data_IF_916587079540
#
_entry.id   IF_916587079540
#
_cell.length_a   1.000
_cell.length_b   1.000
_cell.length_c   1.000
_cell.angle_alpha   90.00
_cell.angle_beta   90.00
_cell.angle_gamma   90.00
#
_symmetry.space_group_name_H-M   'P 1'
#
loop_
_entity.id
_entity.type
_entity.pdbx_description
1 polymer ?
#
# COMPACT_ATOMS: atom_id res chain seq x y z
N UNK A 1 -31.99 -34.04 -65.30
CA UNK A 1 -30.48 -33.63 -63.71
C UNK A 1 -30.85 -32.35 -62.28
N UNK A 2 -31.48 -32.58 -61.30
CA UNK A 2 -31.67 -31.63 -60.74
C UNK A 2 -30.42 -31.24 -59.52
N UNK A 3 -29.43 -30.51 -59.39
CA UNK A 3 -28.43 -30.74 -58.43
C UNK A 3 -29.23 -29.71 -57.07
N UNK A 4 -29.38 -30.66 -56.06
CA UNK A 4 -29.73 -30.15 -54.88
C UNK A 4 -28.36 -29.96 -54.47
N UNK A 5 -28.77 -28.44 -53.75
CA UNK A 5 -27.53 -27.50 -53.53
C UNK A 5 -28.01 -27.41 -51.84
N UNK A 6 -27.27 -28.15 -51.12
CA UNK A 6 -27.45 -28.28 -49.73
C UNK A 6 -26.30 -27.09 -48.77
N UNK A 7 -27.17 -26.31 -48.70
CA UNK A 7 -26.01 -24.84 -47.84
C UNK A 7 -26.00 -25.56 -46.57
N UNK A 8 -24.91 -25.88 -46.39
CA UNK A 8 -25.09 -26.23 -44.38
C UNK A 8 -24.90 -24.72 -44.16
N UNK A 9 -25.53 -24.42 -43.26
CA UNK A 9 -25.50 -23.01 -42.11
C UNK A 9 -24.31 -23.52 -41.09
N UNK A 10 -23.18 -23.02 -40.65
CA UNK A 10 -22.52 -23.28 -39.80
C UNK A 10 -22.49 -22.25 -38.89
N UNK A 11 -23.60 -22.75 -37.50
CA UNK A 11 -23.93 -21.65 -36.65
C UNK A 11 -22.97 -21.27 -35.72
N UNK A 12 -22.02 -20.04 -36.03
CA UNK A 12 -21.00 -20.21 -35.10
C UNK A 12 -21.80 -19.38 -33.79
N UNK A 13 -22.10 -19.79 -32.71
CA UNK A 13 -22.19 -19.95 -31.23
C UNK A 13 -20.92 -19.33 -30.44
N UNK A 14 -20.64 -18.14 -31.04
CA UNK A 14 -19.71 -17.31 -29.89
C UNK A 14 -20.34 -17.13 -28.41
N UNK A 15 -19.46 -17.52 -27.47
CA UNK A 15 -19.52 -17.75 -25.82
C UNK A 15 -18.98 -16.80 -25.92
N UNK A 16 -19.84 -15.53 -25.40
CA UNK A 16 -18.86 -14.62 -24.76
C UNK A 16 -18.92 -14.89 -23.31
N UNK A 17 -17.65 -15.20 -23.00
CA UNK A 17 -17.31 -14.97 -21.37
C UNK A 17 -17.70 -13.36 -21.19
N UNK A 18 -18.64 -12.81 -19.97
CA UNK A 18 -18.73 -11.91 -19.44
C UNK A 18 -17.82 -11.64 -18.78
N UNK A 19 -16.79 -11.45 -19.00
CA UNK A 19 -15.45 -11.58 -17.88
C UNK A 19 -16.13 -10.22 -16.59
N UNK A 20 -17.01 -10.43 -15.76
CA UNK A 20 -17.15 -10.03 -14.20
C UNK A 20 -15.95 -9.22 -13.47
N UNK A 21 -15.21 -8.47 -13.71
CA UNK A 21 -14.25 -7.89 -13.30
C UNK A 21 -14.92 -7.16 -11.91
N UNK A 22 -15.36 -8.13 -11.00
CA UNK A 22 -15.43 -7.57 -9.74
C UNK A 22 -14.21 -6.59 -9.62
N UNK A 23 -14.53 -4.70 -9.32
CA UNK A 23 -13.30 -4.29 -9.11
C UNK A 23 -13.28 -4.03 -7.54
N UNK A 24 -12.32 -4.92 -6.85
CA UNK A 24 -11.86 -4.99 -5.90
C UNK A 24 -11.59 -3.73 -5.09
N UNK A 25 -13.00 -2.98 -4.24
CA UNK A 25 -12.75 -1.49 -3.58
C UNK A 25 -11.62 -1.51 -2.73
N UNK A 26 -10.75 -1.09 -2.88
CA UNK A 26 -10.31 0.04 -2.32
C UNK A 26 -10.58 0.83 -0.68
N UNK A 27 -10.12 1.01 -0.22
CA UNK A 27 -10.28 1.20 0.83
C UNK A 27 -8.64 2.32 1.62
N UNK A 28 -8.95 3.71 2.37
CA UNK A 28 -7.84 3.98 3.06
C UNK A 28 -7.88 3.66 4.06
N UNK A 29 -6.32 3.70 4.71
CA UNK A 29 -5.86 3.12 5.55
C UNK A 29 -4.59 4.10 6.00
N UNK A 30 -4.40 4.27 7.37
CA UNK A 30 -3.67 5.28 7.94
C UNK A 30 -2.69 4.00 9.06
N UNK A 31 -1.60 3.77 8.49
CA UNK A 31 -0.16 3.59 8.90
C UNK A 31 0.46 4.41 10.24
N UNK A 32 0.56 4.25 11.64
CA UNK A 32 0.94 4.93 12.40
C UNK A 32 2.38 4.27 12.70
N UNK A 33 3.27 4.87 12.19
CA UNK A 33 4.55 4.83 12.83
C UNK A 33 5.58 5.28 14.12
N UNK A 34 5.91 4.48 15.06
CA UNK A 34 6.72 5.32 16.31
C UNK A 34 8.09 4.66 15.83
N UNK A 35 9.01 5.45 16.91
CA UNK A 35 10.56 4.12 16.88
C UNK A 35 10.34 3.50 18.01
N UNK A 36 10.59 2.43 18.07
CA UNK A 36 10.94 1.47 19.15
C UNK A 36 11.89 2.12 20.26
N UNK A 37 11.38 1.77 21.45
CA UNK A 37 12.47 2.06 22.65
C UNK A 37 13.66 2.45 22.67
N UNK A 38 14.56 1.62 21.99
CA UNK A 38 16.09 1.50 22.18
C UNK A 38 16.44 2.56 20.97
N UNK A 39 15.54 3.00 19.84
CA UNK A 39 15.94 4.06 19.02
C UNK A 39 15.11 5.72 19.18
N UNK A 40 14.74 5.50 20.79
CA UNK A 40 13.85 6.98 21.26
C UNK A 40 15.46 7.98 21.49
N UNK A 41 16.54 6.85 21.81
CA UNK A 41 17.73 7.24 22.03
C UNK A 41 18.93 7.57 21.19
N UNK A 42 19.16 8.81 20.55
CA UNK A 42 19.81 9.32 19.43
C UNK A 42 20.91 8.10 19.31
N UNK A 43 21.85 8.08 19.98
CA UNK A 43 22.82 7.66 20.22
C UNK A 43 23.24 6.00 19.90
N UNK A 44 21.70 5.64 19.66
CA UNK A 44 21.54 3.78 18.99
C UNK A 44 21.62 3.89 17.72
N UNK A 45 21.17 5.28 17.04
CA UNK A 45 21.06 5.31 15.26
C UNK A 45 22.90 5.48 14.95
N UNK A 46 22.87 4.46 13.88
CA UNK A 46 23.91 3.96 13.35
C UNK A 46 23.92 4.45 11.76
N UNK A 47 24.86 4.16 11.13
CA UNK A 47 25.09 4.08 9.89
C UNK A 47 23.98 2.67 8.60
N UNK A 48 23.86 2.25 9.99
CA UNK A 48 23.10 0.40 9.45
C UNK A 48 21.39 1.20 9.29
N UNK A 49 21.21 1.76 10.44
CA UNK A 49 19.77 2.30 10.99
C UNK A 49 19.37 2.83 9.82
N UNK A 50 20.44 4.00 9.64
CA UNK A 50 20.19 5.20 8.51
C UNK A 50 19.78 4.82 7.14
N UNK A 51 20.96 4.21 6.73
CA UNK A 51 20.04 2.81 5.64
C UNK A 51 19.24 2.55 5.57
N UNK A 52 18.88 1.87 6.60
CA UNK A 52 17.49 0.74 6.40
C UNK A 52 16.40 1.77 6.46
N UNK A 53 15.96 3.16 7.22
CA UNK A 53 15.25 4.44 7.02
C UNK A 53 15.62 4.74 5.57
N UNK A 54 16.24 5.13 5.04
CA UNK A 54 16.57 5.07 3.48
C UNK A 54 15.77 4.15 2.42
N UNK A 55 15.74 3.05 2.87
CA UNK A 55 15.15 1.80 2.25
C UNK A 55 14.23 2.08 2.50
N UNK A 56 13.34 2.40 3.64
CA UNK A 56 11.72 2.45 4.10
C UNK A 56 11.54 3.48 2.90
N UNK A 57 12.30 5.22 2.92
CA UNK A 57 11.86 5.95 2.34
C UNK A 57 11.37 5.86 0.59
N UNK A 58 12.74 5.01 0.48
CA UNK A 58 12.93 4.63 -1.19
C UNK A 58 11.49 4.01 -1.62
N UNK A 59 10.81 2.76 -0.44
CA UNK A 59 9.94 2.31 -0.65
C UNK A 59 8.46 2.98 -0.91
N UNK A 60 8.10 4.12 0.43
CA UNK A 60 7.01 4.90 0.00
C UNK A 60 7.48 5.38 -0.97
N UNK A 61 8.34 5.91 -1.72
CA UNK A 61 8.53 6.78 -2.94
C UNK A 61 7.57 5.64 -3.95
N UNK A 62 8.37 4.53 -4.14
CA UNK A 62 8.10 3.39 -4.84
C UNK A 62 6.04 3.28 -4.93
N UNK A 63 5.68 2.88 -4.13
CA UNK A 63 4.60 2.97 -3.82
C UNK A 63 3.73 3.79 -3.91
N UNK A 64 4.09 5.15 -4.14
CA UNK A 64 3.32 6.62 -4.14
C UNK A 64 3.44 6.57 -5.60
N UNK A 65 4.36 5.89 -6.65
CA UNK A 65 4.45 5.86 -8.04
C UNK A 65 3.17 5.14 -8.48
N UNK A 66 3.17 4.21 -7.69
CA UNK A 66 2.13 2.85 -7.91
C UNK A 66 0.96 3.22 -7.75
N UNK A 67 0.57 4.44 -6.94
CA UNK A 67 -0.93 4.84 -6.74
C UNK A 67 -1.23 4.05 -5.57
N UNK A 68 -0.48 3.24 -4.80
CA UNK A 68 -0.89 2.46 -3.51
C UNK A 68 -0.76 3.71 -2.25
N UNK A 69 0.17 4.42 -2.45
CA UNK A 69 0.57 5.59 -1.05
C UNK A 69 0.14 7.06 -1.78
N UNK A 70 -0.94 7.74 -0.95
CA UNK A 70 -1.54 8.52 -1.28
C UNK A 70 -0.19 9.80 -0.43
N UNK A 71 -0.32 9.81 0.94
CA UNK A 71 0.74 10.58 1.38
C UNK A 71 1.59 10.03 2.38
N UNK A 72 3.22 10.41 3.04
CA UNK A 72 3.78 10.15 3.76
C UNK A 72 4.20 10.89 4.48
N UNK A 73 4.54 11.21 5.64
CA UNK A 73 4.95 12.44 6.38
C UNK A 73 5.55 11.88 8.25
N UNK A 74 6.04 12.93 8.75
CA UNK A 74 6.53 12.69 9.78
C UNK A 74 5.99 13.72 10.75
N UNK A 75 5.57 13.70 12.09
CA UNK A 75 6.11 15.09 13.01
C UNK A 75 7.10 15.72 12.78
N UNK A 76 7.64 16.67 13.04
CA UNK A 76 9.20 17.35 13.06
C UNK A 76 9.40 17.41 14.49
N UNK A 77 9.29 16.56 15.31
CA UNK A 77 10.00 16.73 16.79
C UNK A 77 10.89 15.53 16.78
N UNK A 78 12.13 15.75 17.54
CA UNK A 78 13.15 15.09 18.49
C UNK A 78 12.42 13.61 18.26
N UNK A 79 13.52 12.03 17.85
CA UNK A 79 12.91 10.95 18.17
C UNK A 79 12.53 10.54 19.31
N UNK A 80 13.09 11.19 20.28
CA UNK A 80 12.61 10.90 22.07
C UNK A 80 11.79 11.50 22.62
N UNK A 81 10.94 12.39 21.49
CA UNK A 81 9.31 13.24 22.21
C UNK A 81 8.40 11.70 21.76
N UNK A 82 7.87 11.72 23.19
CA UNK A 82 6.83 10.91 22.97
C UNK A 82 5.54 10.76 21.79
N UNK A 83 5.15 11.72 21.19
CA UNK A 83 4.32 12.16 20.31
C UNK A 83 5.30 12.45 18.94
N UNK A 84 6.02 12.18 18.43
CA UNK A 84 6.93 11.80 17.35
C UNK A 84 6.22 11.12 16.43
N UNK A 85 5.90 11.08 15.77
CA UNK A 85 5.08 10.02 14.61
C UNK A 85 5.23 10.05 13.09
N UNK A 86 5.28 9.45 12.68
CA UNK A 86 5.00 9.19 10.91
C UNK A 86 3.48 8.43 10.77
N UNK A 87 3.04 9.51 9.41
CA UNK A 87 1.96 8.82 9.04
C UNK A 87 1.89 8.47 7.75
N UNK A 88 1.63 7.49 7.20
CA UNK A 88 1.76 6.55 5.90
C UNK A 88 -0.05 7.10 5.69
N UNK A 89 -0.54 7.45 4.75
CA UNK A 89 -1.93 7.12 3.87
C UNK A 89 -2.16 6.58 3.15
N UNK A 90 -2.65 5.05 3.22
CA UNK A 90 -2.35 4.30 1.62
C UNK A 90 -3.83 3.74 1.67
N UNK A 91 -3.72 3.06 0.28
CA UNK A 91 -4.99 1.95 -0.63
C UNK A 91 -4.68 0.71 0.14
N UNK A 92 -5.74 0.06 0.46
CA UNK A 92 -5.76 -1.91 0.63
C UNK A 92 -7.16 -2.31 0.90
N UNK A 93 -7.57 -3.25 -0.01
CA UNK A 93 -8.37 -4.06 -0.03
C UNK A 93 -8.96 -4.31 1.56
N UNK A 94 -8.40 -4.81 2.49
CA UNK A 94 -8.95 -4.88 3.65
C UNK A 94 -7.72 -4.69 4.67
N UNK A 95 -8.05 -4.76 6.27
CA UNK A 95 -7.40 -4.67 7.35
C UNK A 95 -6.17 -5.63 7.07
N UNK A 96 -6.18 -6.89 6.18
CA UNK A 96 -4.91 -8.26 6.73
C UNK A 96 -3.98 -7.11 5.66
N UNK A 97 -4.08 -6.66 3.94
CA UNK A 97 -3.28 -6.66 3.43
C UNK A 97 -2.72 -5.32 3.88
N UNK A 98 -3.58 -4.53 4.43
CA UNK A 98 -3.05 -3.26 5.23
C UNK A 98 -1.98 -3.21 6.39
N UNK A 99 -2.39 -4.31 6.96
CA UNK A 99 -1.69 -4.80 7.81
C UNK A 99 0.28 -5.68 7.46
N UNK A 100 -0.44 -6.30 6.46
CA UNK A 100 0.94 -6.75 5.32
C UNK A 100 1.85 -5.31 4.93
N UNK A 101 0.90 -4.87 4.58
CA UNK A 101 1.84 -3.38 3.86
C UNK A 101 2.46 -2.88 4.63
N UNK A 102 2.42 -2.35 6.09
CA UNK A 102 3.14 -1.80 7.18
C UNK A 102 4.35 -3.16 7.48
N UNK A 103 3.97 -4.14 7.86
CA UNK A 103 4.55 -5.10 7.87
C UNK A 103 5.95 -5.42 7.26
N UNK A 104 5.79 -5.06 6.04
CA UNK A 104 6.55 -5.74 5.30
C UNK A 104 7.48 -4.41 4.84
N UNK A 105 7.52 -3.47 5.96
CA UNK A 105 8.44 -1.92 5.83
C UNK A 105 9.74 -2.43 6.22
N UNK A 106 10.94 -2.09 5.30
CA UNK A 106 12.20 -2.44 5.99
C UNK A 106 12.37 -1.28 7.53
N UNK A 107 12.20 -0.36 7.76
CA UNK A 107 12.15 -0.38 8.88
C UNK A 107 11.17 -0.50 10.35
N UNK A 108 10.32 -1.56 9.89
CA UNK A 108 9.24 -2.08 10.97
C UNK A 108 10.05 -3.45 10.96
N UNK A 109 10.08 -4.17 9.84
CA UNK A 109 10.92 -5.33 9.79
C UNK A 109 12.32 -5.22 10.98
N UNK A 110 13.03 -4.96 10.30
CA UNK A 110 14.38 -4.33 11.64
C UNK A 110 14.02 -4.04 12.77
N UNK A 111 12.76 -3.38 13.15
CA UNK A 111 12.48 -3.47 14.24
C UNK A 111 12.98 -2.15 14.55
N UNK A 112 13.54 -1.07 14.45
CA UNK A 112 13.35 0.30 14.13
C UNK A 112 12.36 0.97 14.65
N UNK A 113 10.90 0.73 13.80
CA UNK A 113 9.85 1.55 14.23
C UNK A 113 8.62 0.34 14.06
N UNK A 114 7.67 0.95 14.92
CA UNK A 114 6.36 -0.15 15.43
C UNK A 114 5.52 0.29 14.26
N UNK A 115 4.46 -0.22 13.68
CA UNK A 115 3.51 0.29 12.84
C UNK A 115 2.28 -0.60 13.50
N UNK A 116 1.14 0.36 13.48
CA UNK A 116 -0.25 0.47 13.56
C UNK A 116 -0.81 0.95 12.71
N UNK A 117 -2.16 -0.14 11.99
CA UNK A 117 -2.70 0.19 10.94
C UNK A 117 -4.16 0.42 11.36
N UNK A 118 -4.95 1.72 11.01
CA UNK A 118 -6.21 2.00 11.17
C UNK A 118 -7.09 2.28 10.31
N UNK A 119 -8.20 2.13 9.95
CA UNK A 119 -9.12 2.31 8.42
C UNK A 119 -9.21 3.89 9.20
N UNK A 120 -9.10 4.48 7.62
CA UNK A 120 -9.38 5.82 7.54
C UNK A 120 -9.99 6.46 6.63
N UNK A 121 -10.58 7.62 6.41
CA UNK A 121 -11.55 8.09 5.72
C UNK A 121 -10.97 9.57 5.07
N UNK A 122 -10.32 9.85 4.10
CA UNK A 122 -9.78 11.19 3.36
C UNK A 122 -11.10 11.91 3.11
N UNK A 123 -11.33 12.86 4.15
CA UNK A 123 -12.99 14.29 3.94
C UNK A 123 -11.88 14.90 3.02
N UNK A 124 -10.79 15.55 2.33
CA UNK A 124 -10.67 16.14 2.10
C UNK A 124 -9.22 16.01 1.51
N UNK A 125 -8.75 16.03 0.09
CA UNK A 125 -7.68 15.88 -0.08
C UNK A 125 -7.63 17.31 -1.42
N UNK A 126 -6.53 17.79 -1.26
CA UNK A 126 -6.01 18.54 -2.53
C UNK A 126 -5.22 17.97 -4.24
N UNK A 127 -5.45 16.83 -3.84
CA UNK A 127 -4.80 15.71 -4.64
C UNK A 127 -5.80 14.52 -4.97
N UNK A 128 -5.82 14.90 -6.44
CA UNK A 128 -6.83 14.21 -6.90
C UNK A 128 -6.16 13.18 -8.11
#
# INVERSE_FOLDING_TARGET
>A
MKVLLFVLSLFFVTLSFAQDSTKVKLKEWVGVLTVTEKFADEKNWTAAEQSIVGEHFQRLIKMKEKGIVVLAGRMELPVSDPNMQGLVIFYAKDEKEANEFMMNDPAVKNKIMNAKVVPYGIAVSACK
#
